data_IF_954828938084
#
_entry.id   IF_954828938084
#
_cell.length_a   1.000
_cell.length_b   1.000
_cell.length_c   1.000
_cell.angle_alpha   90.00
_cell.angle_beta   90.00
_cell.angle_gamma   90.00
#
_symmetry.space_group_name_H-M   'P 1'
#
loop_
_entity.id
_entity.type
_entity.pdbx_description
1 polymer ?
#
# COMPACT_ATOMS: atom_id res chain seq x y z
N UNK A 1 0.38 16.38 8.84
CA UNK A 1 1.32 16.45 10.19
C UNK A 1 2.13 15.85 9.91
N UNK A 2 3.48 16.66 10.34
CA UNK A 2 4.99 16.00 10.07
C UNK A 2 5.49 15.55 11.68
N UNK A 3 6.16 14.53 11.78
CA UNK A 3 6.91 14.98 12.94
C UNK A 3 8.77 15.71 12.86
N UNK A 4 8.28 16.44 13.89
CA UNK A 4 9.18 17.85 13.70
C UNK A 4 10.56 17.07 14.43
N UNK A 5 10.12 16.81 16.05
CA UNK A 5 10.83 16.57 16.90
C UNK A 5 10.55 15.72 17.43
N UNK A 6 11.78 14.60 18.76
CA UNK A 6 11.38 13.86 19.90
C UNK A 6 12.60 14.35 20.60
N UNK A 7 11.94 14.66 22.20
CA UNK A 7 12.75 14.77 23.19
C UNK A 7 12.73 13.62 24.27
N UNK A 8 13.18 12.93 23.97
CA UNK A 8 13.10 11.73 24.88
C UNK A 8 13.66 11.73 26.35
N UNK A 9 14.52 12.99 26.68
CA UNK A 9 15.16 13.58 27.77
C UNK A 9 13.83 13.96 28.86
N UNK A 10 12.72 14.67 27.94
CA UNK A 10 12.10 15.52 28.68
C UNK A 10 10.59 14.91 28.17
N UNK A 11 10.67 13.80 27.95
CA UNK A 11 9.49 12.81 27.67
C UNK A 11 8.93 13.83 26.56
N UNK A 12 8.90 14.50 25.94
CA UNK A 12 8.04 15.53 24.83
C UNK A 12 8.01 14.54 22.79
N UNK A 13 7.25 14.70 22.40
CA UNK A 13 7.14 14.80 20.67
C UNK A 13 6.51 16.08 20.48
N UNK A 14 7.34 16.75 18.97
CA UNK A 14 6.47 17.43 18.57
C UNK A 14 6.17 17.40 16.78
N UNK A 15 5.22 17.98 16.51
CA UNK A 15 4.70 17.69 15.10
C UNK A 15 4.33 19.07 14.35
N UNK A 16 4.12 19.52 13.56
CA UNK A 16 3.60 20.47 12.35
C UNK A 16 1.98 20.65 12.67
N UNK A 17 1.76 22.28 12.56
CA UNK A 17 0.35 22.08 12.18
C UNK A 17 -0.30 21.81 10.75
N UNK A 18 -0.90 20.82 10.37
CA UNK A 18 -1.52 20.42 9.82
C UNK A 18 -2.18 21.69 8.72
N UNK A 19 -2.53 21.20 7.34
CA UNK A 19 -3.11 22.65 6.33
C UNK A 19 -3.90 23.04 6.76
N UNK A 20 -5.08 22.11 7.59
CA UNK A 20 -6.33 23.18 7.87
C UNK A 20 -6.32 23.84 9.12
N UNK A 21 -6.38 25.24 9.27
CA UNK A 21 -6.42 25.65 10.02
C UNK A 21 -7.56 25.71 11.48
N UNK A 22 -8.83 25.16 11.04
CA UNK A 22 -9.93 25.04 11.61
C UNK A 22 -9.44 23.39 12.87
N UNK A 23 -8.96 22.75 12.07
CA UNK A 23 -8.65 21.78 12.86
C UNK A 23 -7.80 21.38 13.27
N UNK A 24 -6.40 22.65 13.31
CA UNK A 24 -5.25 22.86 14.12
C UNK A 24 -5.80 23.42 15.58
N UNK A 25 -7.37 24.09 15.35
CA UNK A 25 -7.70 24.76 16.43
C UNK A 25 -8.29 24.10 17.33
N UNK A 26 -8.51 22.62 16.97
CA UNK A 26 -9.47 21.91 17.41
C UNK A 26 -8.56 20.68 18.48
N UNK A 27 -7.15 20.23 17.72
CA UNK A 27 -6.29 19.43 18.23
C UNK A 27 -5.98 19.60 19.70
N UNK A 28 -5.55 21.19 20.51
CA UNK A 28 -5.55 21.23 21.49
C UNK A 28 -6.35 21.48 22.52
N UNK A 29 -7.43 21.22 21.98
CA UNK A 29 -9.04 21.31 23.19
C UNK A 29 -9.43 19.43 23.05
N UNK A 30 -8.79 18.39 22.26
CA UNK A 30 -9.14 17.07 22.20
C UNK A 30 -8.68 16.53 23.21
N UNK A 31 -9.44 15.72 24.03
CA UNK A 31 -8.52 14.41 24.91
C UNK A 31 -7.52 13.86 24.79
N UNK A 32 -7.87 13.60 23.39
CA UNK A 32 -6.61 12.85 23.04
C UNK A 32 -6.63 12.70 21.00
N UNK A 33 -5.44 12.81 20.93
CA UNK A 33 -5.11 12.35 19.07
C UNK A 33 -4.77 11.12 18.90
N UNK A 34 -5.15 10.57 18.06
CA UNK A 34 -4.83 9.52 17.89
C UNK A 34 -3.59 9.46 15.75
N UNK A 35 -2.27 9.36 16.13
CA UNK A 35 -1.31 9.63 15.27
C UNK A 35 -1.20 8.54 14.23
N UNK A 36 -1.17 8.19 13.28
CA UNK A 36 -0.64 7.42 12.03
C UNK A 36 0.42 7.89 11.41
N UNK A 37 1.82 6.59 11.67
CA UNK A 37 2.79 6.85 10.62
C UNK A 37 3.22 6.36 10.46
N UNK A 38 4.44 5.87 9.57
CA UNK A 38 5.51 4.87 8.71
C UNK A 38 6.82 5.26 8.71
N UNK A 39 7.32 3.96 9.31
CA UNK A 39 8.76 3.92 10.15
C UNK A 39 9.32 2.83 9.30
N UNK A 40 10.34 2.67 8.32
CA UNK A 40 10.64 1.82 7.47
C UNK A 40 9.34 0.65 6.73
N UNK A 41 8.61 1.53 6.25
CA UNK A 41 7.69 1.21 5.77
C UNK A 41 6.51 0.69 6.36
N UNK A 42 6.75 0.23 7.79
CA UNK A 42 5.78 -0.54 8.27
C UNK A 42 5.17 0.84 8.98
N UNK A 43 3.46 0.64 9.39
CA UNK A 43 2.98 1.26 9.99
C UNK A 43 2.69 1.31 11.54
N UNK A 44 2.98 2.60 11.59
CA UNK A 44 2.85 2.74 13.49
C UNK A 44 1.60 3.49 14.16
N UNK A 45 1.01 3.12 14.79
CA UNK A 45 0.21 4.24 15.86
C UNK A 45 0.13 4.45 16.89
N UNK A 46 -0.17 5.29 17.28
CA UNK A 46 -0.42 6.24 18.79
C UNK A 46 -1.28 6.74 19.10
N UNK A 47 -1.02 6.91 20.39
CA UNK A 47 -2.10 8.10 20.67
C UNK A 47 -1.57 8.65 21.56
N UNK A 48 -1.81 10.16 21.41
CA UNK A 48 -1.09 11.20 22.68
C UNK A 48 -2.39 12.35 23.44
N UNK A 49 -2.09 12.55 24.45
CA UNK A 49 -2.72 13.37 25.14
C UNK A 49 -2.02 14.64 25.51
N UNK A 50 -2.87 15.65 26.50
CA UNK A 50 -2.60 16.95 26.83
C UNK A 50 -1.81 17.55 25.79
N UNK A 51 -2.15 18.22 24.36
CA UNK A 51 -1.69 18.39 23.64
C UNK A 51 -1.69 19.95 23.59
N UNK A 52 -0.64 20.66 23.34
CA UNK A 52 -0.35 22.18 23.70
C UNK A 52 0.52 23.10 22.54
N UNK A 53 -0.35 24.11 21.93
CA UNK A 53 0.67 24.85 20.78
C UNK A 53 1.77 25.94 21.35
N UNK A 54 3.29 25.42 20.70
CA UNK A 54 4.26 25.57 20.85
C UNK A 54 4.91 26.57 19.68
N UNK A 55 6.04 27.33 19.87
CA UNK A 55 6.43 27.89 18.91
C UNK A 55 8.15 26.70 18.72
N UNK A 56 7.78 26.29 17.03
CA UNK A 56 9.34 25.65 17.36
C UNK A 56 9.91 26.32 16.10
N UNK A 57 11.06 26.75 16.15
CA UNK A 57 11.53 27.51 14.90
C UNK A 57 10.83 27.92 14.44
N UNK A 58 10.45 29.09 15.13
CA UNK A 58 9.70 30.72 14.61
C UNK A 58 8.51 29.94 14.01
N UNK A 59 7.62 28.77 13.84
CA UNK A 59 6.46 28.27 13.72
C UNK A 59 6.13 27.84 14.56
N UNK A 60 4.35 27.63 14.58
CA UNK A 60 3.85 26.95 15.24
C UNK A 60 3.30 26.06 15.16
N UNK A 61 3.71 24.86 16.45
CA UNK A 61 3.38 23.44 16.38
C UNK A 61 2.92 22.97 17.35
N UNK A 62 2.80 21.87 17.46
CA UNK A 62 1.97 21.01 18.60
C UNK A 62 3.00 20.20 19.21
N UNK A 63 3.14 20.19 20.59
CA UNK A 63 3.97 19.45 21.24
C UNK A 63 3.14 18.60 22.45
N UNK A 64 3.16 17.23 22.94
CA UNK A 64 2.54 16.11 23.49
C UNK A 64 3.71 15.60 24.55
N UNK A 65 2.87 14.90 25.49
CA UNK A 65 3.93 13.71 26.25
C UNK A 65 4.39 12.88 25.27
N UNK A 66 5.47 12.19 25.29
CA UNK A 66 5.65 11.08 24.60
C UNK A 66 4.58 9.65 24.74
N UNK A 67 4.37 9.09 23.95
CA UNK A 67 2.95 8.03 24.12
C UNK A 67 3.76 6.92 25.10
N UNK A 68 3.43 6.45 25.88
CA UNK A 68 3.73 5.26 26.42
C UNK A 68 3.46 4.02 26.07
N UNK A 69 2.93 3.53 24.93
CA UNK A 69 3.54 2.83 24.04
C UNK A 69 3.23 3.25 22.53
N UNK A 70 3.54 2.37 21.11
CA UNK A 70 3.25 2.24 20.19
C UNK A 70 2.84 1.29 20.04
N UNK A 71 1.87 1.00 18.51
CA UNK A 71 1.38 -0.26 18.32
C UNK A 71 2.38 -0.09 16.65
N UNK A 72 3.46 -0.88 16.41
CA UNK A 72 3.90 -1.31 14.63
C UNK A 72 2.91 -2.58 14.16
N UNK A 73 2.16 -1.93 13.62
CA UNK A 73 1.65 -3.41 12.72
C UNK A 73 2.42 -3.66 10.79
N UNK A 74 3.56 -4.88 11.21
CA UNK A 74 3.68 -5.40 10.22
C UNK A 74 2.86 -6.62 9.64
N UNK A 75 1.80 -6.65 8.79
CA UNK A 75 1.12 -7.06 8.09
C UNK A 75 1.36 -7.90 6.65
N UNK A 76 2.43 -7.88 6.79
CA UNK A 76 2.86 -8.15 5.26
C UNK A 76 4.37 -9.20 5.93
N UNK A 77 4.11 -10.26 5.30
CA UNK A 77 5.33 -11.57 5.34
C UNK A 77 6.71 -11.31 4.35
N UNK A 78 6.00 -10.84 2.87
CA UNK A 78 6.98 -10.82 2.02
C UNK A 78 6.77 -9.23 1.91
N UNK A 79 8.57 -9.26 1.45
CA UNK A 79 9.01 -7.61 0.86
C UNK A 79 8.02 -7.61 -0.76
N UNK A 80 7.44 -6.46 -0.92
CA UNK A 80 6.90 -5.81 -2.51
C UNK A 80 7.81 -4.95 -2.95
N UNK A 81 7.85 -4.97 -4.26
CA UNK A 81 8.66 -4.34 -5.66
C UNK A 81 7.16 -3.70 -6.54
N UNK A 82 7.69 -2.27 -6.16
CA UNK A 82 6.64 -1.52 -7.55
C UNK A 82 7.09 -1.72 -8.82
N UNK A 83 6.61 -2.12 -9.69
CA UNK A 83 6.75 -2.22 -10.65
C UNK A 83 6.85 -1.01 -12.00
N UNK A 84 8.04 -0.81 -12.17
CA UNK A 84 8.36 0.42 -12.96
C UNK A 84 7.22 0.44 -13.99
N UNK A 85 6.81 1.72 -14.49
CA UNK A 85 6.07 1.77 -15.80
C UNK A 85 6.84 1.47 -17.28
N UNK A 86 8.04 1.78 -17.16
CA UNK A 86 9.42 1.66 -18.26
C UNK A 86 9.36 0.20 -18.55
N UNK A 87 8.82 -0.82 -17.70
CA UNK A 87 9.13 -2.14 -17.45
C UNK A 87 7.69 -2.66 -17.11
N UNK A 88 6.81 -2.74 -17.87
CA UNK A 88 5.06 -3.21 -17.24
C UNK A 88 5.04 -4.42 -17.08
N UNK A 89 4.44 -5.31 -16.28
CA UNK A 89 3.69 -6.49 -15.80
C UNK A 89 2.37 -6.43 -16.08
N UNK A 90 1.68 -7.39 -17.44
CA UNK A 90 0.72 -7.53 -17.76
C UNK A 90 -0.05 -9.19 -17.05
N UNK A 91 -0.94 -9.30 -16.38
CA UNK A 91 -1.41 -10.33 -16.12
C UNK A 91 -2.77 -10.12 -16.81
N UNK A 92 -2.55 -11.29 -17.61
CA UNK A 92 -3.84 -12.04 -18.52
C UNK A 92 -4.57 -13.21 -17.20
N UNK A 93 -6.23 -12.55 -17.13
CA UNK A 93 -6.67 -13.10 -16.29
C UNK A 93 -7.99 -13.83 -17.28
N UNK A 94 -8.47 -15.10 -16.43
CA UNK A 94 -9.45 -15.47 -17.67
C UNK A 94 -10.27 -14.93 -18.03
N UNK A 95 -11.21 -15.20 -19.33
CA UNK A 95 -12.26 -14.19 -19.81
C UNK A 95 -13.42 -14.24 -18.43
N UNK A 96 -14.75 -12.87 -18.66
CA UNK A 96 -15.27 -13.03 -17.82
C UNK A 96 -16.85 -13.33 -18.28
N UNK A 97 -17.81 -13.14 -17.48
CA UNK A 97 -19.24 -13.67 -18.33
C UNK A 97 -19.17 -14.54 -19.70
N UNK A 98 -18.28 -15.58 -19.69
CA UNK A 98 -18.69 -16.59 -21.06
C UNK A 98 -17.94 -15.55 -22.30
N UNK A 99 -16.95 -14.97 -22.35
CA UNK A 99 -16.46 -13.81 -23.70
C UNK A 99 -14.85 -15.34 -23.40
N UNK A 100 -14.43 -14.84 -24.77
CA UNK A 100 -13.44 -15.91 -25.47
C UNK A 100 -11.84 -14.90 -25.12
N UNK A 101 -12.08 -13.69 -24.92
CA UNK A 101 -11.00 -12.73 -24.57
C UNK A 101 -10.37 -12.44 -23.38
N UNK A 102 -9.25 -12.65 -22.61
CA UNK A 102 -8.50 -12.42 -21.39
C UNK A 102 -8.71 -11.19 -21.04
N UNK A 103 -8.48 -10.76 -19.62
CA UNK A 103 -8.84 -9.58 -19.36
C UNK A 103 -7.95 -9.32 -18.92
N UNK A 104 -7.02 -8.05 -19.62
CA UNK A 104 -5.70 -7.66 -18.84
C UNK A 104 -6.15 -6.59 -17.91
N UNK A 105 -5.37 -6.60 -16.95
CA UNK A 105 -4.71 -5.88 -15.99
C UNK A 105 -3.31 -5.71 -15.76
N UNK A 106 -2.64 -4.46 -15.64
CA UNK A 106 -1.51 -4.17 -14.99
C UNK A 106 -1.29 -4.53 -13.72
N UNK A 107 0.24 -4.89 -13.56
CA UNK A 107 0.86 -4.96 -12.12
C UNK A 107 1.35 -4.07 -11.49
N UNK A 108 0.66 -3.40 -10.57
CA UNK A 108 1.33 -2.43 -9.79
C UNK A 108 2.70 -2.74 -9.18
N UNK A 109 2.87 -3.77 -8.30
CA UNK A 109 3.49 -4.20 -7.29
C UNK A 109 3.28 -5.72 -7.15
N UNK A 110 4.77 -6.39 -6.93
CA UNK A 110 4.97 -7.72 -7.08
C UNK A 110 5.46 -8.51 -5.54
N UNK A 111 5.34 -9.35 -4.89
CA UNK A 111 6.22 -10.25 -3.89
C UNK A 111 6.16 -11.58 -4.25
N UNK A 112 6.90 -12.20 -3.04
CA UNK A 112 6.69 -13.83 -3.32
C UNK A 112 5.50 -14.18 -3.27
N UNK A 113 4.32 -13.45 -2.15
CA UNK A 113 3.04 -13.85 -1.72
C UNK A 113 1.86 -13.40 -2.84
N UNK A 114 2.23 -12.95 -3.69
CA UNK A 114 1.07 -12.18 -4.53
C UNK A 114 0.99 -10.86 -5.22
N UNK A 115 0.40 -10.49 -5.70
CA UNK A 115 0.60 -9.15 -7.40
C UNK A 115 -0.56 -8.07 -6.35
N UNK A 116 -0.64 -6.68 -6.93
CA UNK A 116 -1.15 -6.19 -6.71
C UNK A 116 -1.40 -5.32 -8.29
N UNK A 117 -2.95 -5.41 -8.79
CA UNK A 117 -3.32 -5.49 -10.00
C UNK A 117 -4.18 -3.95 -9.89
N UNK A 118 -4.05 -3.41 -11.36
CA UNK A 118 -4.52 -2.09 -11.85
C UNK A 118 -5.12 -2.43 -12.99
N UNK A 119 -5.72 -0.80 -13.55
CA UNK A 119 -6.37 -1.06 -14.90
C UNK A 119 -7.38 -1.49 -15.69
N UNK A 120 -8.50 -2.31 -14.70
CA UNK A 120 -9.35 -3.13 -15.21
C UNK A 120 -10.12 -2.40 -16.08
N UNK A 121 -10.54 -3.23 -17.07
CA UNK A 121 -11.67 -2.73 -17.77
C UNK A 121 -13.08 -2.26 -16.86
N UNK A 122 -13.91 -1.47 -17.55
CA UNK A 122 -15.19 -1.06 -16.35
C UNK A 122 -16.26 -1.68 -15.79
N UNK A 123 -16.33 -2.79 -17.20
CA UNK A 123 -17.09 -3.80 -16.91
C UNK A 123 -16.98 -5.19 -16.13
N UNK A 124 -15.29 -5.31 -16.01
CA UNK A 124 -15.16 -6.49 -15.20
C UNK A 124 -15.20 -6.27 -13.62
N UNK A 125 -16.70 -7.34 -13.29
CA UNK A 125 -16.73 -7.53 -11.87
C UNK A 125 -15.73 -8.23 -11.39
N UNK A 126 -15.16 -7.50 -10.33
CA UNK A 126 -14.07 -7.86 -8.99
C UNK A 126 -14.49 -8.15 -7.75
N UNK A 127 -14.84 -8.95 -7.64
CA UNK A 127 -14.97 -9.98 -6.01
C UNK A 127 -14.41 -10.59 -5.45
N UNK A 128 -13.79 -10.01 -4.27
CA UNK A 128 -13.28 -10.75 -3.11
C UNK A 128 -13.92 -12.38 -2.75
N UNK A 129 -12.72 -12.93 -2.94
CA UNK A 129 -12.84 -14.79 -2.96
C UNK A 129 -12.49 -15.18 -3.87
N UNK A 130 -12.56 -14.53 -5.19
CA UNK A 130 -12.66 -14.60 -6.39
C UNK A 130 -10.83 -15.81 -6.70
N UNK A 131 -11.55 -17.11 -7.50
CA UNK A 131 -10.00 -17.47 -7.67
C UNK A 131 -9.97 -17.92 -8.86
N UNK A 132 -8.70 -17.55 -9.17
CA UNK A 132 -8.48 -17.94 -10.80
C UNK A 132 -7.41 -18.57 -11.02
N UNK A 133 -7.78 -20.02 -11.51
CA UNK A 133 -6.95 -21.50 -11.51
C UNK A 133 -5.37 -20.85 -12.65
N UNK A 134 -5.67 -20.25 -13.28
CA UNK A 134 -4.70 -20.20 -14.19
C UNK A 134 -4.71 -18.62 -14.99
N UNK A 135 -3.84 -17.59 -14.34
CA UNK A 135 -3.39 -16.27 -15.03
C UNK A 135 -1.98 -16.88 -15.80
N UNK A 136 -2.01 -15.47 -16.90
CA UNK A 136 -0.88 -15.45 -17.30
C UNK A 136 0.13 -13.70 -16.88
N UNK A 137 1.44 -14.19 -16.68
CA UNK A 137 2.12 -12.78 -16.15
C UNK A 137 3.02 -12.98 -17.39
N UNK A 138 2.65 -11.80 -18.06
CA UNK A 138 3.81 -11.13 -18.86
C UNK A 138 4.47 -10.16 -19.16
N UNK A 139 5.68 -10.64 -18.57
CA UNK A 139 7.24 -10.03 -18.30
C UNK A 139 7.57 -9.33 -19.67
N UNK A 140 8.21 -7.93 -19.54
CA UNK A 140 9.14 -7.09 -20.41
C UNK A 140 9.50 -7.50 -21.18
N UNK A 141 10.03 -8.59 -20.72
CA UNK A 141 11.08 -9.55 -21.34
C UNK A 141 10.18 -10.31 -22.88
N UNK A 142 9.34 -11.01 -22.88
CA UNK A 142 8.06 -11.06 -23.56
C UNK A 142 7.99 -13.15 -22.87
N UNK A 143 8.98 -12.67 -21.79
CA UNK A 143 8.42 -14.07 -21.14
C UNK A 143 7.19 -14.54 -20.19
N UNK A 144 6.35 -15.24 -20.22
CA UNK A 144 4.91 -15.62 -19.22
C UNK A 144 5.19 -16.43 -18.21
N UNK A 145 5.12 -16.33 -17.40
CA UNK A 145 4.82 -17.17 -16.46
C UNK A 145 3.39 -17.55 -15.38
N UNK A 146 2.73 -18.53 -15.57
CA UNK A 146 1.57 -19.10 -15.28
C UNK A 146 0.96 -19.19 -13.65
N UNK A 147 0.43 -18.78 -13.08
CA UNK A 147 -0.17 -19.17 -11.48
C UNK A 147 -1.27 -18.91 -11.36
N UNK A 148 -1.89 -19.03 -10.67
CA UNK A 148 -3.14 -19.28 -9.80
C UNK A 148 -3.68 -18.09 -8.97
N UNK A 149 -4.16 -17.06 -9.34
CA UNK A 149 -4.95 -16.15 -8.44
C UNK A 149 -5.98 -16.29 -7.55
N UNK A 150 -5.83 -15.60 -6.25
CA UNK A 150 -7.07 -15.07 -5.67
C UNK A 150 -7.29 -14.03 -5.05
N UNK A 151 -8.18 -13.29 -5.48
CA UNK A 151 -8.77 -11.88 -4.86
C UNK A 151 -8.73 -11.85 -3.52
N UNK A 152 -7.48 -11.20 -3.24
CA UNK A 152 -7.83 -10.85 -1.55
C UNK A 152 -8.11 -9.66 -0.61
N UNK A 153 -8.45 -8.62 -1.87
CA UNK A 153 -8.38 -7.27 -1.17
C UNK A 153 -8.82 -6.37 -2.93
N UNK A 154 -10.41 -5.72 -2.46
CA UNK A 154 -10.34 -4.62 -3.90
C UNK A 154 -10.67 -3.65 -3.13
N UNK A 155 -10.31 -2.79 -3.57
CA UNK A 155 -10.22 -1.33 -3.04
C UNK A 155 -10.81 -0.30 -4.19
N UNK A 156 -11.94 0.50 -4.06
CA UNK A 156 -11.89 1.53 -5.32
C UNK A 156 -11.62 2.67 -4.83
N UNK A 157 -11.03 3.88 -5.31
CA UNK A 157 -11.02 4.63 -5.04
C UNK A 157 -12.27 5.97 -5.18
N UNK A 158 -12.69 6.58 -4.63
CA UNK A 158 -13.76 7.33 -4.91
C UNK A 158 -13.61 8.35 -5.86
N UNK A 159 -11.79 8.76 -6.06
CA UNK A 159 -11.86 10.40 -6.56
C UNK A 159 -11.13 9.77 -7.84
N UNK A 160 -11.49 8.55 -8.51
CA UNK A 160 -10.47 8.18 -9.91
C UNK A 160 -11.71 8.39 -10.89
N UNK A 161 -11.47 9.37 -12.08
CA UNK A 161 -12.36 9.58 -13.01
C UNK A 161 -12.63 8.28 -13.48
N UNK A 162 -13.48 8.10 -14.14
CA UNK A 162 -14.09 6.66 -15.03
C UNK A 162 -14.11 5.56 -14.53
N UNK A 163 -14.28 5.08 -13.00
CA UNK A 163 -13.71 3.84 -12.52
C UNK A 163 -12.78 3.05 -12.89
N UNK A 164 -11.15 4.10 -13.09
CA UNK A 164 -10.24 3.28 -13.12
C UNK A 164 -9.38 3.09 -12.15
N UNK A 165 -9.91 3.54 -10.90
CA UNK A 165 -9.13 3.89 -9.55
C UNK A 165 -9.31 2.28 -8.71
N UNK A 166 -9.84 1.32 -9.61
CA UNK A 166 -9.86 -0.04 -8.88
C UNK A 166 -8.14 -0.16 -8.51
N UNK A 167 -8.15 -0.97 -7.45
CA UNK A 167 -6.86 -1.71 -6.75
C UNK A 167 -7.38 -2.96 -6.06
N UNK A 168 -6.16 -4.26 -6.97
CA UNK A 168 -7.11 -5.50 -6.41
C UNK A 168 -5.99 -6.22 -6.08
N UNK A 169 -5.49 -6.39 -4.77
CA UNK A 169 -4.62 -7.54 -4.47
C UNK A 169 -5.26 -8.91 -4.39
N UNK A 170 -4.27 -9.64 -4.98
CA UNK A 170 -4.37 -11.10 -5.35
C UNK A 170 -3.36 -11.75 -4.48
N UNK A 171 -3.09 -12.68 -4.23
CA UNK A 171 -2.56 -13.87 -3.15
C UNK A 171 -2.35 -15.23 -4.86
N UNK A 172 -0.74 -15.30 -4.73
CA UNK A 172 -0.47 -16.62 -5.75
C UNK A 172 -1.02 -17.72 -4.67
N UNK A 173 -1.58 -18.66 -6.19
CA UNK A 173 -1.69 -20.22 -5.54
C UNK A 173 -0.95 -21.01 -6.18
N UNK A 174 -0.79 -22.22 -5.29
CA UNK A 174 0.07 -23.72 -5.88
C UNK A 174 0.99 -23.07 -7.18
N UNK A 175 1.75 -21.87 -6.73
CA UNK A 175 3.00 -21.80 -7.12
C UNK A 175 4.37 -22.61 -6.95
N UNK A 176 4.58 -23.32 -8.34
CA UNK A 176 5.71 -24.19 -8.75
C UNK A 176 6.71 -23.88 -7.78
N UNK A 177 7.93 -24.25 -7.29
CA UNK A 177 9.16 -23.93 -6.93
C UNK A 177 9.57 -23.06 -7.84
N UNK A 178 9.61 -23.47 -9.32
CA UNK A 178 10.38 -22.85 -10.69
C UNK A 178 9.54 -21.46 -10.70
N UNK A 179 8.29 -21.42 -10.71
CA UNK A 179 7.52 -20.21 -10.74
C UNK A 179 8.06 -19.12 -9.62
N UNK A 180 8.25 -19.92 -8.63
CA UNK A 180 8.80 -19.13 -7.12
C UNK A 180 9.79 -18.36 -7.19
N UNK A 181 10.69 -19.24 -7.91
CA UNK A 181 12.43 -19.15 -8.09
C UNK A 181 12.35 -17.54 -8.81
N UNK A 182 11.43 -17.97 -10.28
CA UNK A 182 11.42 -16.89 -11.11
C UNK A 182 10.97 -15.41 -10.60
N UNK A 183 9.56 -15.59 -10.28
CA UNK A 183 9.48 -14.75 -9.17
C UNK A 183 9.91 -13.43 -8.22
N UNK A 184 11.14 -14.41 -7.37
CA UNK A 184 12.25 -14.37 -6.66
C UNK A 184 13.02 -13.86 -7.62
N UNK A 185 13.74 -13.92 -8.87
CA UNK A 185 14.47 -13.12 -9.50
C UNK A 185 13.84 -12.08 -10.30
N UNK A 186 12.91 -11.81 -10.30
CA UNK A 186 12.37 -10.69 -11.06
C UNK A 186 11.82 -9.72 -9.96
N UNK A 187 12.00 -10.09 -9.03
CA UNK A 187 11.82 -9.00 -7.54
C UNK A 187 12.91 -8.23 -6.96
N UNK A 188 14.07 -9.11 -7.40
CA UNK A 188 15.72 -9.12 -7.21
C UNK A 188 16.11 -7.55 -8.54
N UNK A 189 15.58 -8.08 -9.13
CA UNK A 189 15.96 -6.99 -11.09
C UNK A 189 15.13 -6.14 -10.56
N UNK A 190 14.18 -5.78 -10.29
CA UNK A 190 13.14 -4.49 -10.36
C UNK A 190 13.51 -3.98 -8.94
N UNK A 191 14.38 -4.76 -7.81
CA UNK A 191 14.57 -3.57 -6.86
C UNK A 191 15.55 -2.78 -7.14
N UNK A 192 17.14 -3.70 -8.13
CA UNK A 192 17.79 -2.97 -8.43
C UNK A 192 18.00 -1.81 -9.24
N UNK A 193 16.78 -1.65 -10.23
CA UNK A 193 16.82 -0.83 -11.06
C UNK A 193 15.69 0.28 -10.71
N UNK A 194 16.08 0.53 -8.99
CA UNK A 194 15.46 1.79 -8.61
C UNK A 194 15.96 2.65 -8.08
#
# INVERSE_FOLDING_TARGET
>A
TALLAVDAERGTVVFDHGADPLQNQRVPRAPAARLETYAEHIRVEFSVGSITTVDFDGKPAFAAPLPPSLLRIQRRETYRVRVPKSRPIVCELPPAGGGSQPVLAQVRDISLGGIALVDFPPAFALVQGTVFERCGLRLATDERLDAGLELVHVYRSPHAPGGRGQLVGCRFLHLSRAAEARIQRLIHQLDRDR
#
